data_IF_290308715091
#
_entry.id   IF_290308715091
#
_cell.length_a   1.000
_cell.length_b   1.000
_cell.length_c   1.000
_cell.angle_alpha   90.00
_cell.angle_beta   90.00
_cell.angle_gamma   90.00
#
_symmetry.space_group_name_H-M   'P 1'
#
loop_
_entity.id
_entity.type
_entity.pdbx_description
1 polymer ?
#
# COMPACT_ATOMS: atom_id res chain seq x y z
N UNK A 1 -7.97 6.70 12.65
CA UNK A 1 -9.44 6.45 11.97
C UNK A 1 -10.26 7.51 11.70
N UNK A 2 -10.23 8.22 13.06
CA UNK A 2 -11.40 10.15 12.70
C UNK A 2 -10.88 10.28 11.89
N UNK A 3 -9.76 11.26 11.85
CA UNK A 3 -9.33 11.84 10.59
C UNK A 3 -9.54 11.15 9.36
N UNK A 4 -9.50 10.82 8.49
CA UNK A 4 -10.08 9.52 7.40
C UNK A 4 -11.13 9.74 7.00
N UNK A 5 -12.26 9.22 8.48
CA UNK A 5 -13.58 9.70 8.28
C UNK A 5 -13.69 11.20 7.85
N UNK A 6 -13.74 11.94 8.82
CA UNK A 6 -13.80 13.27 8.54
C UNK A 6 -13.45 13.98 6.94
N UNK A 7 -12.39 13.53 6.76
CA UNK A 7 -11.66 13.65 5.48
C UNK A 7 -13.11 13.28 4.65
N UNK A 8 -12.88 12.11 4.66
CA UNK A 8 -13.34 11.52 3.29
C UNK A 8 -15.05 11.97 3.09
N UNK A 9 -15.52 12.20 4.25
CA UNK A 9 -17.02 12.95 4.21
C UNK A 9 -17.19 14.18 3.89
N UNK A 10 -16.34 15.04 4.21
CA UNK A 10 -15.69 16.49 3.56
C UNK A 10 -15.54 16.63 2.17
N UNK A 11 -14.80 15.52 1.54
CA UNK A 11 -14.37 15.19 -0.05
C UNK A 11 -15.91 14.82 -0.76
N UNK A 12 -16.54 13.83 -0.11
CA UNK A 12 -17.64 13.72 -1.51
C UNK A 12 -19.10 13.35 -0.71
N UNK A 13 -19.49 13.99 0.47
CA UNK A 13 -20.30 14.60 1.40
C UNK A 13 -20.79 12.71 1.47
N UNK A 14 -20.42 12.07 1.49
CA UNK A 14 -20.99 10.53 2.21
C UNK A 14 -19.35 10.02 3.52
N UNK A 15 -20.53 9.24 4.36
CA UNK A 15 -19.49 8.45 4.90
C UNK A 15 -18.97 7.42 4.18
N UNK A 16 -17.35 6.93 4.77
CA UNK A 16 -16.81 5.65 4.20
C UNK A 16 -17.80 4.72 4.65
N UNK A 17 -18.08 3.98 3.58
CA UNK A 17 -18.72 2.41 4.15
C UNK A 17 -17.49 1.25 4.57
N UNK A 18 -16.04 1.12 4.13
CA UNK A 18 -15.22 0.81 4.77
C UNK A 18 -14.05 1.59 4.86
N UNK A 19 -13.17 1.25 5.66
CA UNK A 19 -12.06 1.63 6.21
C UNK A 19 -11.11 0.72 6.48
N UNK A 20 -10.05 0.27 5.48
CA UNK A 20 -9.02 -0.54 5.70
C UNK A 20 -7.46 0.10 6.17
N UNK A 21 -6.65 -0.66 6.96
CA UNK A 21 -4.92 -0.31 6.63
C UNK A 21 -4.21 -1.28 6.04
N UNK A 22 -3.10 -0.78 6.27
CA UNK A 22 -1.64 -1.46 5.66
C UNK A 22 -0.58 -0.96 5.96
N UNK A 23 0.17 -1.40 6.79
CA UNK A 23 1.31 -1.14 7.64
C UNK A 23 2.38 -1.07 6.26
N UNK A 24 3.37 0.11 6.94
CA UNK A 24 4.76 0.25 5.76
C UNK A 24 5.38 -1.18 6.33
N UNK A 25 6.15 -1.59 5.55
CA UNK A 25 6.97 -2.51 5.40
C UNK A 25 9.23 -2.03 5.61
N UNK A 26 10.05 -2.89 6.31
CA UNK A 26 11.20 -2.33 5.56
C UNK A 26 11.60 -3.82 5.81
N UNK A 27 13.19 -4.07 4.91
CA UNK A 27 13.76 -5.27 4.29
C UNK A 27 15.01 -4.93 5.73
N UNK A 28 15.38 -6.03 6.30
CA UNK A 28 16.65 -6.41 6.68
C UNK A 28 17.14 -7.06 5.99
N UNK A 29 16.97 -8.36 5.31
CA UNK A 29 17.66 -8.74 4.52
C UNK A 29 17.26 -9.21 3.01
N UNK A 30 17.87 -9.72 2.10
CA UNK A 30 17.54 -9.59 1.11
C UNK A 30 16.85 -8.81 -0.15
N UNK A 31 16.82 -7.94 -0.19
CA UNK A 31 16.29 -6.47 -1.03
C UNK A 31 16.33 -6.97 -2.30
N UNK A 32 17.72 -7.82 -2.68
CA UNK A 32 18.00 -7.73 -3.80
C UNK A 32 17.58 -9.37 -4.66
N UNK A 33 16.94 -9.89 -3.48
CA UNK A 33 16.24 -11.62 -3.60
C UNK A 33 15.59 -11.39 -4.68
N UNK A 34 14.89 -10.65 -5.44
CA UNK A 34 13.75 -11.05 -6.39
C UNK A 34 14.44 -11.49 -7.78
N UNK A 35 16.21 -11.44 -7.65
CA UNK A 35 16.52 -11.65 -8.67
C UNK A 35 16.98 -13.20 -8.80
N UNK A 36 17.65 -13.22 -7.81
CA UNK A 36 17.57 -15.24 -7.32
C UNK A 36 16.67 -16.08 -6.80
N UNK A 37 15.03 -15.52 -6.80
CA UNK A 37 13.88 -16.07 -6.15
C UNK A 37 14.19 -16.88 -4.39
N UNK A 38 15.68 -16.15 -4.17
CA UNK A 38 16.07 -16.42 -2.61
C UNK A 38 15.18 -15.94 -1.64
N UNK A 39 15.21 -16.01 -0.60
CA UNK A 39 14.55 -16.09 0.86
C UNK A 39 15.03 -14.19 1.41
N UNK A 40 13.77 -13.63 2.19
CA UNK A 40 13.82 -12.47 2.47
C UNK A 40 13.61 -12.14 3.83
N UNK A 41 14.00 -11.41 4.33
CA UNK A 41 13.48 -10.97 6.07
C UNK A 41 13.12 -9.60 5.96
N UNK A 42 12.23 -9.61 6.61
CA UNK A 42 11.28 -8.16 6.73
C UNK A 42 10.79 -8.22 7.76
N UNK A 43 10.12 -6.93 7.53
CA UNK A 43 9.16 -6.57 8.91
C UNK A 43 8.34 -5.68 8.84
N UNK A 44 7.09 -5.66 9.00
CA UNK A 44 6.27 -4.64 9.02
C UNK A 44 6.06 -3.28 10.58
N UNK A 45 6.46 -2.11 10.08
CA UNK A 45 6.81 -0.75 10.67
C UNK A 45 5.05 -0.39 11.17
N UNK A 46 5.02 0.45 12.41
CA UNK A 46 3.95 0.63 12.83
C UNK A 46 3.93 2.34 12.18
N UNK A 47 3.69 2.24 11.21
CA UNK A 47 3.64 3.43 10.17
C UNK A 47 2.18 3.28 9.13
N UNK A 48 1.04 2.88 9.95
CA UNK A 48 -0.36 2.12 8.77
C UNK A 48 -0.58 3.54 7.27
N UNK A 49 -1.00 2.90 6.67
CA UNK A 49 -1.44 3.67 5.70
C UNK A 49 -3.17 3.40 5.73
N UNK A 50 -4.23 4.35 5.88
CA UNK A 50 -5.38 4.01 5.52
C UNK A 50 -6.31 4.44 4.28
N UNK A 51 -6.81 3.88 4.05
CA UNK A 51 -7.84 3.65 3.12
C UNK A 51 -9.66 3.83 3.30
N UNK A 52 -10.16 4.83 2.86
CA UNK A 52 -11.36 5.34 3.36
C UNK A 52 -12.31 4.54 1.99
N UNK A 53 -13.18 3.91 1.98
CA UNK A 53 -13.83 3.26 0.41
C UNK A 53 -15.17 3.39 0.72
N UNK A 54 -15.96 3.91 -0.36
CA UNK A 54 -17.71 4.18 -0.40
C UNK A 54 -17.98 3.43 -2.00
N UNK A 55 -18.85 2.69 -2.36
CA UNK A 55 -19.38 2.65 -3.64
C UNK A 55 -20.42 4.02 -3.95
N UNK A 56 -20.66 3.64 -5.39
CA UNK A 56 -20.94 4.58 -5.90
C UNK A 56 -22.03 3.65 -7.09
N UNK A 57 -23.02 4.61 -7.71
CA UNK A 57 -23.90 3.94 -8.38
C UNK A 57 -22.96 3.99 -9.97
N UNK A 58 -22.10 4.47 -10.60
CA UNK A 58 -21.68 4.94 -11.87
C UNK A 58 -20.47 4.10 -11.70
N UNK A 59 -19.79 4.07 -12.90
CA UNK A 59 -18.21 3.63 -13.05
C UNK A 59 -16.99 4.41 -12.87
N UNK A 60 -17.46 5.69 -12.14
CA UNK A 60 -16.46 6.97 -11.71
C UNK A 60 -15.35 6.16 -10.37
N UNK A 61 -14.16 6.62 -10.86
CA UNK A 61 -13.10 6.36 -9.47
C UNK A 61 -12.61 7.69 -9.36
N UNK A 62 -12.99 8.15 -7.75
CA UNK A 62 -12.23 9.41 -7.60
C UNK A 62 -11.42 9.11 -6.77
N UNK A 63 -10.21 9.62 -6.26
CA UNK A 63 -9.28 9.41 -5.22
C UNK A 63 -8.62 10.78 -4.79
N UNK A 64 -8.66 10.66 -3.65
CA UNK A 64 -8.05 11.93 -2.70
C UNK A 64 -7.23 11.50 -1.86
N UNK A 65 -5.59 12.10 -1.92
CA UNK A 65 -4.89 11.92 -0.86
C UNK A 65 -4.84 12.78 0.00
N UNK A 66 -5.17 12.65 1.23
CA UNK A 66 -5.20 13.53 2.06
C UNK A 66 -3.86 14.83 2.62
N UNK A 67 -2.80 14.28 2.84
CA UNK A 67 -1.33 15.01 3.26
C UNK A 67 -1.31 15.66 1.91
N UNK A 68 -1.16 15.35 0.72
CA UNK A 68 -1.31 16.03 -0.40
C UNK A 68 -1.97 17.26 -0.86
N UNK A 69 -3.06 16.68 -0.58
CA UNK A 69 -4.50 17.64 -1.10
C UNK A 69 -4.30 17.30 -2.58
N UNK A 70 -4.14 16.38 -2.76
CA UNK A 70 -4.23 15.75 -4.17
C UNK A 70 -5.93 15.09 -4.69
N UNK A 71 -6.13 15.45 -5.54
CA UNK A 71 -7.25 14.10 -6.37
C UNK A 71 -7.05 14.05 -7.62
N UNK A 72 -7.28 12.93 -7.80
CA UNK A 72 -7.58 12.29 -8.97
C UNK A 72 -8.63 11.23 -9.43
N UNK A 73 -8.97 11.19 -10.76
CA UNK A 73 -10.41 10.76 -11.59
C UNK A 73 -9.82 10.11 -12.47
N UNK A 74 -10.62 8.75 -12.53
CA UNK A 74 -10.56 7.85 -13.43
C UNK A 74 -12.21 6.92 -13.99
N UNK A 75 -11.78 6.21 -14.80
CA UNK A 75 -13.18 5.33 -14.91
C UNK A 75 -13.16 3.97 -15.12
N UNK A 76 -13.77 3.14 -14.57
CA UNK A 76 -13.81 1.68 -14.76
C UNK A 76 -13.58 1.15 -15.77
N UNK A 77 -14.52 1.56 -16.72
CA UNK A 77 -14.99 0.82 -17.79
C UNK A 77 -13.32 1.61 -18.53
N UNK A 78 -12.66 2.34 -18.63
CA UNK A 78 -11.39 2.50 -19.01
C UNK A 78 -10.22 3.02 -18.97
N UNK A 79 -9.84 2.21 -17.43
CA UNK A 79 -8.92 1.92 -16.78
C UNK A 79 -7.47 2.22 -17.21
N UNK A 80 -6.72 3.07 -17.51
CA UNK A 80 -5.41 3.14 -17.94
C UNK A 80 -3.96 3.66 -16.86
N UNK A 81 -3.07 3.16 -16.90
CA UNK A 81 -2.16 3.58 -16.47
C UNK A 81 -1.55 5.05 -17.50
N UNK A 82 -1.65 6.01 -15.94
CA UNK A 82 -1.36 7.14 -16.61
C UNK A 82 -0.30 7.77 -15.58
N UNK A 83 1.30 8.44 -16.43
CA UNK A 83 1.88 8.52 -15.98
C UNK A 83 1.98 10.09 -14.76
N UNK A 84 0.95 10.81 -15.01
CA UNK A 84 0.62 11.95 -13.98
C UNK A 84 -0.39 11.62 -13.03
N UNK A 85 -1.40 10.02 -12.36
CA UNK A 85 -1.83 10.04 -11.31
C UNK A 85 -0.67 9.30 -10.69
N UNK A 86 0.10 9.74 -10.71
CA UNK A 86 1.08 8.85 -9.60
C UNK A 86 0.86 8.23 -8.86
N UNK A 87 0.37 8.70 -7.50
CA UNK A 87 0.09 7.64 -6.32
C UNK A 87 -1.31 6.87 -6.69
N UNK A 88 -2.04 7.57 -7.31
CA UNK A 88 -3.28 6.64 -7.57
C UNK A 88 -3.44 5.52 -8.86
N UNK A 89 -2.57 5.54 -9.52
CA UNK A 89 -1.74 4.27 -10.42
C UNK A 89 -2.25 3.24 -9.20
N UNK A 90 -1.25 3.13 -8.37
CA UNK A 90 -1.51 1.68 -7.11
C UNK A 90 -2.28 1.68 -6.87
N UNK A 91 -4.05 2.24 -6.83
CA UNK A 91 -5.29 2.32 -6.45
C UNK A 91 -5.96 1.23 -7.45
N UNK A 92 -5.51 2.17 -8.99
CA UNK A 92 -6.19 1.74 -10.12
C UNK A 92 -5.60 -0.07 -10.81
N UNK A 93 -3.98 -0.27 -9.92
CA UNK A 93 -3.81 -1.10 -10.54
C UNK A 93 -4.28 -2.39 -9.81
N UNK A 94 -4.83 -2.32 -8.26
CA UNK A 94 -5.40 -3.29 -7.43
C UNK A 94 -6.56 -3.37 -8.06
N UNK A 95 -7.34 -2.27 -8.04
CA UNK A 95 -8.47 -2.79 -9.14
C UNK A 95 -8.80 -3.28 -10.43
N UNK A 96 -7.62 -2.86 -11.09
CA UNK A 96 -7.38 -3.91 -12.58
C UNK A 96 -7.11 -5.40 -11.94
N UNK A 97 -6.64 -5.57 -10.56
CA UNK A 97 -6.16 -6.76 -10.59
C UNK A 97 -7.68 -7.73 -9.59
N UNK A 98 -8.30 -6.94 -9.64
CA UNK A 98 -9.92 -7.71 -8.98
C UNK A 98 -10.51 -8.15 -10.22
N UNK A 99 -10.65 -6.60 -11.16
CA UNK A 99 -11.20 -7.13 -12.01
C UNK A 99 -11.02 -7.95 -13.50
N UNK A 100 -9.70 -7.63 -13.79
CA UNK A 100 -8.42 -8.76 -14.49
C UNK A 100 -9.29 -10.17 -13.99
N UNK A 101 -9.46 -10.03 -12.64
CA UNK A 101 -9.28 -12.04 -12.09
C UNK A 101 -11.24 -12.49 -12.14
N UNK A 102 -11.83 -11.27 -12.49
CA UNK A 102 -13.00 -11.77 -12.81
C UNK A 102 -14.12 -11.29 -11.46
N UNK A 103 -13.74 -10.70 -10.93
CA UNK A 103 -14.59 -9.84 -9.70
C UNK A 103 -15.43 -8.52 -10.13
N UNK A 104 -17.13 -8.62 -10.52
CA UNK A 104 -17.23 -7.61 -10.61
C UNK A 104 -17.51 -6.37 -9.22
N UNK A 105 -16.90 -4.87 -9.84
CA UNK A 105 -16.64 -4.05 -9.02
C UNK A 105 -18.14 -2.86 -9.77
N UNK A 106 -17.96 -1.81 -9.13
CA UNK A 106 -18.42 -0.52 -9.21
C UNK A 106 -17.73 0.77 -9.28
N UNK A 107 -18.55 1.74 -9.08
CA UNK A 107 -17.21 3.27 -9.23
C UNK A 107 -17.38 3.39 -7.69
N UNK A 108 -16.28 4.35 -7.28
CA UNK A 108 -15.91 4.10 -5.90
C UNK A 108 -15.46 6.02 -5.83
N UNK A 109 -15.56 5.57 -4.67
CA UNK A 109 -14.57 7.19 -3.63
C UNK A 109 -13.58 6.50 -2.85
N UNK A 110 -12.93 7.68 -3.00
CA UNK A 110 -11.52 6.71 -2.47
C UNK A 110 -11.09 7.86 -1.93
N UNK A 111 -10.51 7.56 -0.07
CA UNK A 111 -9.71 8.56 0.31
C UNK A 111 -8.64 7.66 0.94
N UNK A 112 -7.42 8.29 0.68
CA UNK A 112 -6.17 7.76 1.63
C UNK A 112 -5.73 8.57 2.36
N UNK A 113 -4.91 8.73 3.46
CA UNK A 113 -4.53 9.32 4.93
C UNK A 113 -3.17 8.27 4.82
N UNK A 114 -2.18 9.21 5.01
CA UNK A 114 -0.48 7.70 5.09
C UNK A 114 0.25 8.52 6.63
N UNK A 115 0.19 7.50 7.87
CA UNK A 115 1.50 7.58 8.70
C UNK A 115 2.75 7.66 7.99
N UNK A 116 2.95 7.16 6.83
CA UNK A 116 4.36 7.07 6.60
C UNK A 116 4.60 8.63 5.61
N UNK A 117 5.96 8.85 6.20
CA UNK A 117 6.13 10.28 5.48
C UNK A 117 7.28 9.58 4.38
N UNK A 118 6.45 10.91 3.25
CA UNK A 118 7.15 10.44 1.35
C UNK A 118 9.08 10.14 1.52
N UNK A 119 9.42 9.60 0.79
CA UNK A 119 10.67 9.34 0.73
C UNK A 119 11.43 8.14 1.94
N UNK A 120 10.27 7.91 2.44
CA UNK A 120 11.21 7.35 4.31
C UNK A 120 11.40 5.88 3.75
N UNK A 121 11.34 5.30 2.72
CA UNK A 121 12.11 4.23 2.58
C UNK A 121 11.25 2.96 3.04
N UNK A 122 9.99 3.38 3.32
CA UNK A 122 8.92 2.53 4.50
C UNK A 122 7.58 1.21 3.01
N UNK A 123 7.83 1.73 2.09
CA UNK A 123 7.29 1.15 1.48
C UNK A 123 5.71 1.93 1.21
N UNK A 124 5.35 2.72 0.85
CA UNK A 124 3.98 3.90 0.88
C UNK A 124 3.21 2.93 -0.32
N UNK A 125 4.14 2.80 -1.30
CA UNK A 125 3.02 2.31 -2.40
C UNK A 125 2.11 1.05 -2.42
N UNK A 126 3.19 0.03 -1.95
CA UNK A 126 2.87 -1.00 -1.72
C UNK A 126 1.97 -1.12 -0.27
N UNK A 127 1.48 -0.41 0.61
CA UNK A 127 0.91 -0.23 2.02
C UNK A 127 -0.56 0.45 1.32
N UNK A 128 -0.31 1.15 0.14
CA UNK A 128 -1.28 1.85 -0.68
C UNK A 128 -2.17 0.66 -1.23
N UNK A 129 -1.37 -0.18 -1.86
CA UNK A 129 -1.94 -1.41 -2.53
C UNK A 129 -2.59 -2.31 -1.93
N UNK A 130 -2.15 -2.67 -0.64
CA UNK A 130 -2.69 -3.56 0.33
C UNK A 130 -3.56 -2.88 0.93
N UNK A 131 -3.65 -2.13 1.67
CA UNK A 131 -5.14 -1.14 2.41
C UNK A 131 -6.19 -1.13 1.28
N UNK A 132 -6.04 -1.12 0.20
CA UNK A 132 -7.19 -0.82 -0.95
C UNK A 132 -7.59 -2.10 -1.03
N UNK A 133 -6.27 -3.07 -1.25
CA UNK A 133 -6.71 -4.78 -1.56
C UNK A 133 -7.90 -4.90 -0.31
N UNK A 134 -7.30 -4.88 0.67
CA UNK A 134 -8.23 -4.99 2.09
C UNK A 134 -9.64 -4.34 1.99
N UNK A 135 -9.34 -3.34 1.49
CA UNK A 135 -10.62 -2.29 1.43
C UNK A 135 -12.07 -2.60 0.34
N UNK A 136 -11.22 -3.29 -1.04
CA UNK A 136 -11.99 -3.44 -1.69
C UNK A 136 -13.11 -5.27 -1.39
N UNK A 137 -12.09 -5.84 -0.81
CA UNK A 137 -12.44 -6.81 -0.59
C UNK A 137 -13.75 -7.40 0.29
N UNK A 138 -13.17 -5.84 1.47
CA UNK A 138 -14.51 -6.06 2.57
C UNK A 138 -16.28 -5.34 1.90
N UNK A 139 -15.52 -4.24 1.07
CA UNK A 139 -16.75 -3.53 0.50
C UNK A 139 -17.33 -4.13 -0.43
N UNK A 140 -17.24 -4.96 -1.36
CA UNK A 140 -17.39 -5.99 -2.39
C UNK A 140 -18.28 -7.34 -1.79
N UNK A 141 -17.39 -7.68 -0.53
CA UNK A 141 -17.84 -8.88 -0.03
C UNK A 141 -16.82 -9.99 -1.40
N UNK A 142 -15.83 -9.68 -1.47
CA UNK A 142 -15.26 -10.62 -2.53
C UNK A 142 -14.98 -12.15 -1.56
N UNK A 143 -15.32 -12.59 -2.24
CA UNK A 143 -14.93 -14.65 -1.81
C UNK A 143 -13.69 -15.24 -2.32
N UNK A 144 -12.57 -13.89 -1.71
CA UNK A 144 -11.16 -14.59 -2.03
C UNK A 144 -10.52 -14.60 -0.82
N UNK A 145 -9.30 -15.57 -1.55
CA UNK A 145 -8.27 -16.97 -0.80
C UNK A 145 -7.49 -15.57 -0.47
N UNK A 146 -6.47 -16.38 0.55
CA UNK A 146 -4.91 -15.44 0.76
C UNK A 146 -4.01 -15.53 -0.53
N UNK A 147 -4.42 -16.54 -1.23
CA UNK A 147 -3.62 -16.86 -2.37
C UNK A 147 -4.17 -15.93 -4.12
N UNK A 148 -5.30 -16.20 -3.69
CA UNK A 148 -5.95 -14.64 -4.54
C UNK A 148 -5.92 -13.84 -4.29
N UNK A 149 -5.55 -12.62 -3.20
CA UNK A 149 -5.28 -11.59 -3.44
C UNK A 149 -4.09 -11.63 -3.52
N UNK A 150 -2.69 -12.46 -3.11
CA UNK A 150 -1.53 -12.57 -3.61
C UNK A 150 -0.85 -12.18 -5.35
N UNK A 151 -2.36 -12.82 -5.76
CA UNK A 151 -2.49 -13.04 -7.42
C UNK A 151 -3.34 -11.71 -7.83
N UNK A 152 -3.92 -11.03 -6.99
CA UNK A 152 -4.50 -9.74 -7.45
C UNK A 152 -3.79 -8.57 -7.62
N UNK A 153 -2.77 -8.72 -6.59
CA UNK A 153 -1.19 -8.08 -6.91
C UNK A 153 -0.56 -8.41 -7.78
N UNK A 154 -0.19 -9.35 -7.64
CA UNK A 154 0.77 -9.88 -8.71
C UNK A 154 0.08 -9.19 -10.00
N UNK A 155 -1.01 -9.39 -10.68
CA UNK A 155 -1.77 -8.82 -11.60
C UNK A 155 -1.87 -7.36 -11.97
N UNK A 156 -2.12 -6.78 -10.72
CA UNK A 156 -1.45 -5.48 -10.00
C UNK A 156 -0.03 -5.00 -10.85
N UNK A 157 0.99 -5.64 -10.20
CA UNK A 157 2.33 -5.01 -10.65
C UNK A 157 2.66 -5.59 -12.16
N UNK A 158 2.19 -6.55 -12.22
CA UNK A 158 2.88 -6.97 -13.83
C UNK A 158 1.71 -6.67 -15.13
N UNK A 159 0.49 -6.54 -14.83
CA UNK A 159 -0.17 -6.37 -16.13
C UNK A 159 -0.61 -5.23 -16.28
N UNK A 160 -0.69 -4.29 -15.34
CA UNK A 160 -1.49 -2.99 -14.76
C UNK A 160 0.49 -1.51 -14.77
N UNK A 161 0.82 -2.44 -13.71
CA UNK A 161 1.73 -1.21 -13.52
C UNK A 161 3.46 -1.09 -14.22
N UNK A 162 3.40 -2.79 -15.31
CA UNK A 162 3.95 -3.28 -15.63
C UNK A 162 5.46 -3.38 -14.91
N UNK A 163 5.29 -3.44 -14.03
CA UNK A 163 6.69 -3.54 -12.49
C UNK A 163 7.34 -5.38 -12.80
N UNK A 164 8.15 -5.39 -12.38
CA UNK A 164 8.82 -6.83 -11.93
C UNK A 164 7.80 -7.15 -10.37
N UNK A 165 7.68 -8.35 -10.03
CA UNK A 165 7.16 -8.30 -8.99
C UNK A 165 7.97 -8.81 -7.92
N UNK A 166 7.46 -8.15 -6.97
CA UNK A 166 8.86 -7.87 -5.84
C UNK A 166 8.06 -8.68 -4.57
N UNK A 167 7.29 -9.94 -4.82
CA UNK A 167 6.25 -10.07 -3.39
C UNK A 167 6.75 -9.71 -2.41
N UNK A 168 7.70 -10.41 -1.63
CA UNK A 168 8.40 -10.12 -0.35
C UNK A 168 7.65 -8.31 0.79
N UNK A 169 7.53 -7.61 -0.73
CA UNK A 169 6.88 -6.22 -0.25
C UNK A 169 5.16 -6.36 0.08
N UNK A 170 4.76 -7.67 -0.54
CA UNK A 170 3.02 -7.82 -0.76
C UNK A 170 3.21 -9.06 0.36
N UNK A 171 3.90 -9.82 0.59
CA UNK A 171 4.42 -11.02 2.34
C UNK A 171 4.03 -9.98 3.37
N UNK A 172 5.07 -9.05 3.57
CA UNK A 172 5.08 -8.43 4.41
C UNK A 172 3.65 -7.33 5.01
N UNK A 173 3.54 -6.92 3.71
CA UNK A 173 2.38 -5.59 4.19
C UNK A 173 0.94 -6.49 4.43
N UNK A 174 0.83 -7.48 4.15
CA UNK A 174 -0.48 -8.57 4.16
C UNK A 174 -0.18 -9.51 5.74
N UNK A 175 0.68 -10.18 5.94
CA UNK A 175 0.90 -11.01 6.77
C UNK A 175 2.47 -10.61 7.85
N UNK A 176 2.60 -10.04 7.98
CA UNK A 176 3.47 -9.81 8.60
C UNK A 176 2.85 -9.38 10.28
N UNK A 177 2.90 -10.05 11.49
CA UNK A 177 2.68 -10.07 12.74
C UNK A 177 3.08 -9.03 13.41
N UNK A 178 2.49 -8.23 14.23
CA UNK A 178 3.13 -6.92 15.00
C UNK A 178 4.25 -8.38 16.09
N UNK A 179 5.38 -7.26 16.41
CA UNK A 179 6.43 -8.33 17.35
C UNK A 179 6.75 -9.04 16.74
N UNK A 180 7.07 -9.45 14.96
CA UNK A 180 7.48 -10.58 14.20
C UNK A 180 8.32 -10.35 13.31
N UNK A 181 9.59 -10.50 12.70
CA UNK A 181 10.13 -10.67 11.86
C UNK A 181 9.38 -11.69 10.39
N UNK A 182 9.15 -11.52 9.27
CA UNK A 182 8.68 -11.88 8.16
C UNK A 182 9.68 -12.70 7.54
N UNK A 183 10.19 -14.20 7.26
CA UNK A 183 11.07 -14.86 6.46
C UNK A 183 9.97 -15.39 4.96
N UNK A 184 10.59 -14.59 3.98
CA UNK A 184 9.75 -14.95 2.75
C UNK A 184 10.38 -15.99 1.89
N UNK A 185 10.46 -17.56 1.42
CA UNK A 185 11.00 -17.86 0.50
C UNK A 185 10.12 -18.11 -0.85
N UNK A 186 10.94 -17.34 -1.72
CA UNK A 186 10.07 -16.58 -3.27
C UNK A 186 10.51 -18.29 -3.86
N UNK A 187 11.27 -19.13 -3.27
CA UNK A 187 11.09 -20.01 -4.47
C UNK A 187 9.74 -21.04 -4.13
N UNK A 188 10.18 -21.17 -2.91
CA UNK A 188 8.57 -22.18 -2.36
C UNK A 188 7.31 -21.79 -2.04
N UNK A 189 7.32 -20.08 -2.48
CA UNK A 189 5.73 -19.09 -2.36
C UNK A 189 5.60 -19.32 -0.97
N UNK A 190 6.69 -19.54 0.25
CA UNK A 190 5.87 -19.59 1.62
C UNK A 190 6.58 -18.60 2.46
N UNK A 191 5.92 -18.46 3.53
CA UNK A 191 5.80 -17.50 5.22
C UNK A 191 6.13 -18.04 6.00
N UNK A 192 6.59 -17.30 6.79
CA UNK A 192 7.01 -17.66 8.52
C UNK A 192 7.31 -16.57 8.82
N UNK A 193 6.17 -16.46 10.11
CA UNK A 193 6.65 -15.29 11.45
C UNK A 193 7.37 -15.46 12.21
N UNK A 194 8.41 -14.82 12.51
CA UNK A 194 9.24 -15.18 13.68
C UNK A 194 9.56 -14.41 14.87
N UNK A 195 9.35 -14.68 16.15
CA UNK A 195 8.90 -13.40 17.16
C UNK A 195 10.38 -12.80 17.18
N UNK A 196 10.08 -11.62 17.27
CA UNK A 196 11.52 -10.91 17.29
C UNK A 196 11.19 -9.51 18.43
N UNK A 197 11.79 -9.17 19.65
CA UNK A 197 11.71 -8.85 20.68
C UNK A 197 12.72 -7.81 21.18
N UNK A 198 13.04 -7.19 20.21
CA UNK A 198 14.09 -6.39 20.37
C UNK A 198 13.45 -4.69 19.94
N UNK A 199 13.92 -3.90 20.33
CA UNK A 199 13.74 -2.55 20.40
C UNK A 199 14.29 -2.20 19.05
N UNK A 200 13.67 -1.97 17.84
CA UNK A 200 14.32 -1.16 16.80
C UNK A 200 14.39 0.21 16.63
N UNK A 201 15.21 0.77 16.18
CA UNK A 201 15.00 2.18 16.42
C UNK A 201 15.66 2.32 14.86
N UNK A 202 14.32 2.87 13.81
CA UNK A 202 14.99 3.36 12.66
C UNK A 202 15.13 4.83 12.82
N UNK A 203 16.35 5.23 12.24
CA UNK A 203 16.33 6.55 11.99
C UNK A 203 16.26 7.12 10.67
N UNK A 204 15.41 7.76 9.64
CA UNK A 204 15.56 8.05 8.72
C UNK A 204 17.21 8.76 8.07
N UNK A 205 18.10 8.60 6.51
CA UNK A 205 18.68 9.16 6.01
C UNK A 205 18.60 10.71 6.53
N UNK A 206 17.29 11.12 6.12
CA UNK A 206 17.08 12.72 5.78
C UNK A 206 17.30 13.33 7.60
N UNK A 207 16.89 12.37 8.97
CA UNK A 207 16.99 13.05 10.30
C UNK A 207 18.12 12.82 10.22
N UNK A 208 19.15 11.92 10.13
CA UNK A 208 20.71 12.04 10.38
C UNK A 208 21.15 12.58 9.63
N UNK A 209 20.92 13.50 8.08
CA UNK A 209 21.76 14.25 7.56
C UNK A 209 21.38 15.99 8.33
N UNK A 210 20.03 16.01 8.55
CA UNK A 210 19.26 17.18 9.29
C UNK A 210 20.50 17.63 10.60
N UNK A 211 20.44 16.23 11.47
CA UNK A 211 21.15 16.19 12.72
C UNK A 211 22.73 16.33 12.45
N UNK A 212 23.38 16.14 11.72
CA UNK A 212 24.27 16.57 11.37
C UNK A 212 24.53 17.70 10.66
N UNK A 213 23.94 18.15 9.94
CA UNK A 213 23.96 19.92 9.62
C UNK A 213 23.54 20.40 11.07
N UNK A 214 22.41 20.58 11.77
CA UNK A 214 22.56 21.74 12.90
C UNK A 214 23.98 21.18 14.15
N UNK A 215 24.21 19.92 13.92
CA UNK A 215 25.63 20.05 14.59
C UNK A 215 26.74 20.50 13.87
N UNK A 216 26.40 21.10 12.51
CA UNK A 216 27.73 21.34 12.04
C UNK A 216 27.44 22.92 11.84
N UNK A 217 26.01 23.74 11.97
CA UNK A 217 26.11 25.02 11.75
C UNK A 217 26.10 25.69 10.18
N UNK A 218 25.83 24.42 9.29
CA UNK A 218 25.23 24.81 7.81
C UNK A 218 23.69 25.09 7.74
N UNK A 219 23.26 26.67 7.65
CA UNK A 219 21.76 26.58 7.07
C UNK A 219 21.74 26.20 5.73
N UNK A 220 20.29 25.51 5.54
CA UNK A 220 19.87 25.00 4.50
C UNK A 220 19.70 25.86 3.45
N UNK A 221 20.05 25.62 2.09
CA UNK A 221 19.72 26.42 1.27
C UNK A 221 17.60 26.18 0.74
#
# INVERSE_FOLDING_TARGET
>A
MKLINEAHRKEYETSPEVIATAPGRFHLIGEHSWFFKDKTLSMAVDLPIYVAISKRDDTSLRFYYVQLDDRKRSNLSSLKLKKEDKWANAIKAVIYGYTSGGFDLCGMDITIYSDIKPSAGFGVTTAIKTATLIAIKKLFDVPCTEVQMLQALERANKLFLQQNNYNADNYSALYAKKGSLIVTDHHLNKWENIPFDFPLCFLPLSSLLMFQAELNGFPFP
#
